data_IF_246577883276
#
_entry.id   IF_246577883276
#
_cell.length_a   1.000
_cell.length_b   1.000
_cell.length_c   1.000
_cell.angle_alpha   90.00
_cell.angle_beta   90.00
_cell.angle_gamma   90.00
#
_symmetry.space_group_name_H-M   'P 1'
#
loop_
_entity.id
_entity.type
_entity.pdbx_description
1 polymer ?
#
# COMPACT_ATOMS: atom_id res chain seq x y z
N UNK A 1 52.68 -7.55 9.82
CA UNK A 1 52.74 -8.33 7.93
C UNK A 1 51.35 -7.86 7.29
N UNK A 2 51.73 -7.30 6.46
CA UNK A 2 52.19 -6.05 5.52
C UNK A 2 51.28 -5.00 5.47
N UNK A 3 52.01 -3.72 5.97
CA UNK A 3 51.72 -2.64 4.82
C UNK A 3 52.05 -2.30 4.18
N UNK A 4 51.88 -1.25 3.30
CA UNK A 4 52.76 -0.06 2.67
C UNK A 4 53.14 -0.91 0.86
N UNK A 5 52.71 0.19 -0.31
CA UNK A 5 53.35 0.67 -0.99
C UNK A 5 52.62 1.69 -1.95
N UNK A 6 52.83 3.12 -1.90
CA UNK A 6 53.14 3.64 -2.21
C UNK A 6 52.83 5.17 -3.48
N UNK A 7 52.68 6.20 -2.41
CA UNK A 7 52.18 7.11 -2.96
C UNK A 7 53.46 8.27 -3.50
N UNK A 8 53.85 8.69 -4.56
CA UNK A 8 55.10 9.68 -4.80
C UNK A 8 54.52 10.09 -6.09
N UNK A 9 54.58 10.91 -6.64
CA UNK A 9 54.92 11.75 -7.19
C UNK A 9 54.42 13.33 -7.39
N UNK A 10 55.16 13.98 -7.16
CA UNK A 10 54.86 16.20 -7.13
C UNK A 10 55.08 16.75 -8.64
N UNK A 11 53.81 17.60 -7.94
CA UNK A 11 54.67 19.07 -8.86
C UNK A 11 55.50 19.23 -9.99
N UNK A 12 54.99 20.40 -11.23
CA UNK A 12 55.84 21.39 -11.11
C UNK A 12 55.08 21.83 -11.66
N UNK A 13 54.85 23.76 -11.02
CA UNK A 13 54.14 24.70 -11.47
C UNK A 13 55.14 25.33 -12.96
N UNK A 14 54.53 26.09 -13.19
CA UNK A 14 54.93 27.43 -14.10
C UNK A 14 54.16 28.34 -14.90
N UNK A 15 53.39 29.28 -15.05
CA UNK A 15 53.40 30.60 -15.69
C UNK A 15 52.53 30.76 -16.74
N UNK A 16 51.91 31.77 -16.90
CA UNK A 16 50.97 32.66 -18.04
C UNK A 16 51.46 33.13 -19.16
N UNK A 17 50.56 33.33 -20.54
CA UNK A 17 50.97 34.47 -21.18
C UNK A 17 50.28 34.86 -22.07
N UNK A 18 49.39 36.09 -22.32
CA UNK A 18 48.81 36.98 -22.38
C UNK A 18 48.29 36.95 -24.11
N UNK A 19 47.57 37.41 -24.80
CA UNK A 19 46.84 38.43 -25.90
C UNK A 19 45.38 38.30 -26.52
N UNK A 20 44.71 39.20 -26.37
CA UNK A 20 43.24 39.86 -27.23
C UNK A 20 43.75 39.91 -28.59
N UNK A 21 43.19 39.50 -29.38
CA UNK A 21 42.89 40.74 -30.95
C UNK A 21 41.24 40.41 -31.25
N UNK A 22 40.58 41.19 -31.11
CA UNK A 22 39.53 41.61 -31.74
C UNK A 22 39.34 41.53 -33.41
N UNK A 23 38.90 40.92 -34.10
CA UNK A 23 38.53 41.79 -35.93
C UNK A 23 36.77 41.16 -35.94
N UNK A 24 36.21 42.47 -36.12
CA UNK A 24 35.02 42.27 -37.01
C UNK A 24 35.19 42.35 -37.95
N UNK A 25 34.27 41.09 -38.81
CA UNK A 25 33.79 41.09 -40.07
C UNK A 25 32.41 40.59 -40.46
N UNK A 26 31.32 41.35 -40.54
CA UNK A 26 30.40 41.38 -41.25
C UNK A 26 30.06 41.03 -42.70
N UNK A 27 29.50 39.91 -43.26
CA UNK A 27 29.04 39.18 -44.65
C UNK A 27 27.85 38.49 -44.41
N UNK A 28 27.23 39.07 -44.87
CA UNK A 28 25.85 38.34 -45.08
C UNK A 28 25.85 36.78 -45.59
N UNK A 29 25.40 35.40 -45.51
CA UNK A 29 24.90 34.79 -46.48
C UNK A 29 23.37 34.08 -45.33
N UNK A 30 22.17 34.18 -46.00
CA UNK A 30 21.36 33.32 -45.73
C UNK A 30 21.46 31.84 -46.07
N UNK A 31 21.65 31.04 -45.15
CA UNK A 31 21.15 29.97 -44.64
C UNK A 31 20.50 29.22 -43.40
N UNK A 32 19.39 28.87 -43.64
CA UNK A 32 18.41 28.64 -42.45
C UNK A 32 19.06 27.01 -41.58
N UNK A 33 20.04 27.78 -40.26
CA UNK A 33 19.95 26.87 -39.53
C UNK A 33 18.79 26.81 -38.32
N UNK A 34 18.14 25.63 -38.90
CA UNK A 34 17.51 25.14 -37.71
C UNK A 34 18.55 24.64 -36.75
N UNK A 35 18.79 25.75 -35.52
CA UNK A 35 19.58 25.60 -34.29
C UNK A 35 18.42 24.60 -33.26
N UNK A 36 18.20 23.32 -33.37
CA UNK A 36 17.19 22.93 -32.24
C UNK A 36 17.86 23.42 -30.73
N UNK A 37 17.57 24.46 -30.40
CA UNK A 37 17.61 24.27 -29.25
C UNK A 37 17.32 23.02 -28.16
N UNK A 38 18.36 22.44 -27.82
CA UNK A 38 18.16 20.98 -26.90
C UNK A 38 17.77 21.60 -25.65
N UNK A 39 16.24 21.37 -25.76
CA UNK A 39 15.72 22.18 -24.81
C UNK A 39 15.50 20.30 -24.20
N UNK A 40 16.64 20.45 -22.77
CA UNK A 40 16.21 19.41 -21.86
C UNK A 40 15.05 19.35 -21.74
N UNK A 41 13.67 19.55 -22.13
CA UNK A 41 12.41 18.81 -22.27
C UNK A 41 12.78 17.76 -20.73
N UNK A 42 12.81 18.55 -19.61
CA UNK A 42 12.33 17.12 -18.52
C UNK A 42 10.78 17.04 -18.70
N UNK A 43 10.43 15.85 -19.36
CA UNK A 43 9.48 15.09 -19.88
C UNK A 43 8.50 15.01 -18.34
N UNK A 44 7.40 15.80 -18.32
CA UNK A 44 7.13 15.48 -16.73
C UNK A 44 6.64 14.39 -16.19
N UNK A 45 7.55 14.21 -15.20
CA UNK A 45 7.44 12.61 -14.33
C UNK A 45 5.93 12.58 -13.95
N UNK A 46 5.46 11.37 -13.88
CA UNK A 46 3.99 11.13 -13.94
C UNK A 46 4.13 10.32 -12.68
N UNK A 47 3.30 10.06 -11.70
CA UNK A 47 3.29 8.84 -10.74
C UNK A 47 1.69 8.54 -11.37
N UNK A 48 1.43 7.08 -11.63
CA UNK A 48 0.30 6.04 -11.48
C UNK A 48 -0.05 5.81 -10.41
N UNK A 49 -1.14 5.64 -10.06
CA UNK A 49 -1.95 4.96 -8.55
C UNK A 49 -3.03 3.98 -9.33
N UNK A 50 -2.60 2.69 -8.99
CA UNK A 50 -3.88 1.51 -9.37
C UNK A 50 -4.92 1.85 -8.05
N UNK A 51 -6.24 1.97 -8.28
CA UNK A 51 -7.13 2.39 -7.33
C UNK A 51 -8.04 1.13 -7.42
N UNK A 52 -8.34 0.28 -6.60
CA UNK A 52 -8.62 -0.48 -5.85
C UNK A 52 -10.43 -0.19 -5.29
N UNK A 53 -11.31 -0.76 -5.38
CA UNK A 53 -12.70 -0.65 -5.05
C UNK A 53 -13.37 -2.21 -4.56
N UNK A 54 -14.22 -1.74 -4.43
CA UNK A 54 -15.45 -2.93 -3.89
C UNK A 54 -16.94 -3.16 -4.70
N UNK A 55 -16.47 -1.82 -5.87
CA UNK A 55 -18.26 -1.14 -6.33
C UNK A 55 -18.45 -0.24 -5.80
N UNK A 56 -18.92 -0.46 -4.38
CA UNK A 56 -19.61 0.46 -3.42
C UNK A 56 -18.65 1.74 -3.06
N UNK A 57 -17.42 1.44 -2.74
CA UNK A 57 -16.61 2.46 -2.48
C UNK A 57 -15.20 2.19 -3.07
N UNK A 58 -14.51 3.56 -2.54
CA UNK A 58 -13.40 3.23 -3.16
C UNK A 58 -12.46 2.34 -2.14
N UNK A 59 -11.75 1.78 -2.11
CA UNK A 59 -10.84 1.28 -0.69
C UNK A 59 -9.46 2.21 -0.33
N UNK A 60 -10.38 2.21 1.20
CA UNK A 60 -8.84 3.10 1.60
C UNK A 60 -7.52 3.15 2.23
N UNK A 61 -7.16 2.43 1.92
CA UNK A 61 -5.94 1.82 1.47
C UNK A 61 -5.28 2.53 0.09
N UNK A 62 -5.93 2.57 -1.24
CA UNK A 62 -5.67 3.87 -1.69
C UNK A 62 -5.22 5.20 -1.65
N UNK A 63 -5.95 5.74 -0.39
CA UNK A 63 -5.62 6.95 0.33
C UNK A 63 -4.45 7.11 0.78
N UNK A 64 -3.83 5.99 1.44
CA UNK A 64 -2.63 5.99 1.88
C UNK A 64 -1.63 5.64 0.90
N UNK A 65 -1.70 5.06 -0.28
CA UNK A 65 -1.03 4.67 -1.48
C UNK A 65 -1.11 6.61 -2.27
N UNK A 66 -1.98 6.88 -1.89
CA UNK A 66 -1.71 8.66 -2.59
C UNK A 66 -1.04 9.54 -1.90
N UNK A 67 -1.14 9.18 -0.21
CA UNK A 67 0.15 10.23 0.66
C UNK A 67 1.52 9.83 0.26
N UNK A 68 1.59 8.72 0.12
CA UNK A 68 3.15 8.10 -0.31
C UNK A 68 3.60 8.26 -2.25
N UNK A 69 2.39 8.58 -2.91
CA UNK A 69 2.30 8.62 -4.11
C UNK A 69 2.82 10.49 -4.37
N UNK A 70 2.33 11.25 -3.45
CA UNK A 70 2.60 12.73 -3.26
C UNK A 70 4.14 13.08 -2.71
N UNK A 71 4.90 11.96 -1.87
CA UNK A 71 6.00 12.24 -1.87
C UNK A 71 7.34 11.88 -2.66
N UNK A 72 6.95 11.13 -3.75
CA UNK A 72 7.53 10.92 -5.44
C UNK A 72 7.90 12.61 -6.11
N UNK A 73 7.27 13.48 -5.67
CA UNK A 73 6.92 15.07 -6.01
C UNK A 73 7.13 15.02 -7.82
N UNK A 74 6.32 14.11 -7.90
CA UNK A 74 5.98 13.83 -9.54
C UNK A 74 5.35 15.08 -10.12
N UNK A 75 5.69 15.97 -11.26
CA UNK A 75 4.28 16.67 -11.86
C UNK A 75 3.57 16.59 -11.83
N UNK A 76 2.57 15.14 -12.30
CA UNK A 76 1.25 14.38 -12.50
C UNK A 76 1.21 13.74 -11.76
N UNK A 77 0.31 13.31 -10.76
CA UNK A 77 -0.55 12.32 -10.51
C UNK A 77 -1.84 11.65 -11.31
N UNK A 78 -1.77 10.89 -11.55
CA UNK A 78 -2.68 10.05 -12.34
C UNK A 78 -3.05 8.52 -11.24
N UNK A 79 -4.48 9.02 -11.25
CA UNK A 79 -5.37 7.70 -11.21
C UNK A 79 -5.56 6.56 -12.27
N UNK A 80 -5.24 5.58 -11.65
CA UNK A 80 -6.17 4.21 -12.53
C UNK A 80 -6.92 3.28 -12.40
N UNK A 81 -8.28 3.53 -12.82
CA UNK A 81 -9.61 3.03 -12.30
C UNK A 81 -10.48 2.20 -13.69
N UNK A 82 -10.90 1.09 -13.08
CA UNK A 82 -11.43 0.15 -13.40
C UNK A 82 -13.01 -0.27 -13.37
N UNK A 83 -14.08 0.40 -13.53
CA UNK A 83 -15.20 0.19 -13.04
C UNK A 83 -16.02 0.75 -13.64
N UNK A 84 -17.73 0.04 -14.08
CA UNK A 84 -18.59 1.06 -14.64
C UNK A 84 -19.42 1.62 -13.75
N UNK A 85 -19.10 2.14 -12.26
CA UNK A 85 -19.50 2.66 -11.28
C UNK A 85 -19.07 4.02 -11.48
N UNK A 86 -19.70 4.88 -12.40
CA UNK A 86 -19.51 6.77 -12.44
C UNK A 86 -19.48 7.57 -11.42
N UNK A 87 -20.28 6.84 -10.54
CA UNK A 87 -19.70 7.73 -8.77
C UNK A 87 -18.62 7.47 -8.22
N UNK A 88 -17.68 6.46 -8.50
CA UNK A 88 -16.48 5.92 -7.76
C UNK A 88 -15.75 7.00 -8.97
N UNK A 89 -15.76 7.36 -10.00
CA UNK A 89 -14.61 7.72 -11.00
C UNK A 89 -14.99 9.59 -10.50
N UNK A 90 -16.41 9.85 -10.10
CA UNK A 90 -16.36 11.20 -10.34
C UNK A 90 -15.74 11.73 -8.54
N UNK A 91 -15.46 10.66 -7.42
CA UNK A 91 -15.19 10.59 -6.38
C UNK A 91 -13.33 10.78 -6.41
N UNK A 92 -13.37 9.95 -7.56
CA UNK A 92 -11.69 9.86 -7.54
C UNK A 92 -11.22 10.93 -8.16
N UNK A 93 -11.81 11.53 -9.03
CA UNK A 93 -11.60 12.97 -9.72
C UNK A 93 -10.86 13.91 -8.80
N UNK A 94 -12.04 14.12 -8.05
CA UNK A 94 -11.42 14.99 -6.84
C UNK A 94 -9.78 14.93 -6.59
N UNK A 95 -9.08 13.53 -6.05
CA UNK A 95 -8.03 13.67 -6.14
C UNK A 95 -6.62 13.70 -6.81
N UNK A 96 -6.95 13.41 -8.06
CA UNK A 96 -6.11 13.22 -8.86
C UNK A 96 -5.90 14.38 -10.22
N UNK A 97 -5.03 14.56 -10.41
CA UNK A 97 -4.67 15.81 -11.43
C UNK A 97 -5.64 15.04 -13.05
N UNK A 98 -5.08 13.63 -13.22
CA UNK A 98 -5.68 12.71 -14.18
C UNK A 98 -6.53 11.40 -13.73
N UNK A 99 -7.62 10.83 -14.11
CA UNK A 99 -7.84 9.99 -13.96
C UNK A 99 -8.03 9.38 -15.40
N UNK A 100 -7.70 8.15 -15.45
CA UNK A 100 -7.72 7.20 -16.77
C UNK A 100 -8.67 5.91 -15.93
N UNK A 101 -9.99 6.06 -16.48
CA UNK A 101 -11.14 5.73 -16.34
C UNK A 101 -11.10 4.35 -17.88
N UNK A 102 -11.10 3.37 -17.39
CA UNK A 102 -11.94 2.44 -17.91
C UNK A 102 -13.24 1.61 -17.70
N UNK A 103 -14.34 2.02 -18.67
CA UNK A 103 -15.97 1.70 -18.05
C UNK A 103 -15.85 0.23 -18.10
N UNK A 104 -15.29 -0.70 -17.57
CA UNK A 104 -15.20 -2.25 -18.06
C UNK A 104 -15.71 -2.59 -16.44
N UNK A 105 -15.40 -4.10 -16.27
CA UNK A 105 -15.15 -4.50 -14.88
C UNK A 105 -14.33 -5.96 -15.28
N UNK A 106 -13.53 -5.77 -14.68
CA UNK A 106 -12.11 -6.99 -14.80
C UNK A 106 -12.57 -7.70 -13.46
N UNK A 107 -12.17 -8.23 -13.35
CA UNK A 107 -12.80 -9.79 -12.41
C UNK A 107 -11.34 -10.81 -12.14
N UNK A 108 -10.03 -10.47 -13.06
CA UNK A 108 -8.64 -10.79 -12.91
C UNK A 108 -7.76 -10.18 -13.07
N UNK A 109 -6.47 -10.73 -12.54
CA UNK A 109 -5.23 -9.58 -12.56
C UNK A 109 -4.77 -9.29 -13.58
N UNK A 110 -5.10 -10.64 -14.58
CA UNK A 110 -4.64 -10.23 -15.62
C UNK A 110 -5.04 -9.25 -17.02
N UNK A 111 -6.55 -8.92 -16.66
CA UNK A 111 -6.98 -7.80 -17.87
C UNK A 111 -6.47 -6.48 -17.00
N UNK A 112 -6.68 -6.14 -16.06
CA UNK A 112 -5.58 -5.28 -14.90
C UNK A 112 -4.14 -5.25 -16.08
N UNK A 113 -3.53 -5.85 -15.71
CA UNK A 113 -1.95 -6.19 -16.12
C UNK A 113 -2.05 -5.80 -17.64
N UNK A 114 -2.79 -6.17 -18.63
CA UNK A 114 -2.97 -5.78 -19.96
C UNK A 114 -3.29 -4.77 -20.53
N UNK A 115 -4.44 -4.29 -19.73
CA UNK A 115 -5.17 -2.61 -19.75
C UNK A 115 -4.00 -1.51 -19.55
N UNK A 116 -3.50 -2.07 -18.33
CA UNK A 116 -1.69 -1.29 -17.85
C UNK A 116 -0.80 -1.49 -19.61
N UNK A 117 -0.62 -2.25 -19.63
CA UNK A 117 0.39 -2.47 -20.52
C UNK A 117 0.03 -1.58 -21.37
N UNK A 118 -1.41 -2.09 -22.40
CA UNK A 118 -1.45 -1.17 -23.59
C UNK A 118 -1.37 0.25 -23.24
N UNK A 119 -1.85 0.80 -21.96
CA UNK A 119 -2.21 2.34 -21.64
C UNK A 119 -0.93 2.55 -21.83
N UNK A 120 0.52 2.24 -21.13
CA UNK A 120 1.58 2.84 -21.40
C UNK A 120 2.14 2.66 -22.46
N UNK A 121 2.06 1.60 -23.15
CA UNK A 121 2.25 1.68 -24.65
C UNK A 121 1.29 2.43 -25.56
N UNK A 122 0.17 2.41 -25.69
CA UNK A 122 -0.23 3.92 -26.55
C UNK A 122 0.08 5.06 -26.36
N UNK A 123 -0.29 5.56 -25.42
CA UNK A 123 -0.23 7.22 -24.96
C UNK A 123 1.06 7.30 -24.81
N UNK A 124 1.92 6.54 -25.15
CA UNK A 124 3.51 6.71 -25.67
C UNK A 124 3.63 7.53 -24.08
N UNK A 125 3.31 6.76 -22.90
CA UNK A 125 3.54 7.54 -21.10
C UNK A 125 5.18 7.90 -20.85
N UNK A 126 6.16 8.62 -21.72
CA UNK A 126 7.13 8.51 -21.71
C UNK A 126 6.82 9.51 -20.64
N UNK A 127 7.33 9.61 -19.41
CA UNK A 127 6.86 10.52 -18.25
C UNK A 127 6.76 9.40 -17.38
N UNK A 128 5.98 8.65 -16.86
CA UNK A 128 5.72 7.64 -15.89
C UNK A 128 7.02 7.25 -15.18
N UNK A 129 7.08 7.89 -14.14
CA UNK A 129 8.49 7.71 -13.29
C UNK A 129 7.81 6.78 -12.40
N UNK A 130 6.85 6.03 -11.75
CA UNK A 130 6.41 5.15 -10.93
C UNK A 130 5.03 4.88 -11.06
N UNK A 131 4.89 3.88 -10.76
CA UNK A 131 3.54 2.93 -11.01
C UNK A 131 3.16 2.27 -9.21
N UNK A 132 2.43 2.73 -8.55
CA UNK A 132 1.89 2.21 -6.79
C UNK A 132 0.61 1.37 -7.12
N UNK A 133 -0.02 0.77 -6.19
CA UNK A 133 -1.07 0.51 -5.69
C UNK A 133 -0.69 -0.05 -4.15
N UNK A 134 -1.71 -0.10 -3.27
CA UNK A 134 -1.76 -0.74 -2.07
C UNK A 134 -1.55 -1.87 -2.08
N UNK A 135 -0.23 -1.70 -1.10
CA UNK A 135 0.08 -3.75 -0.69
C UNK A 135 -1.21 -4.26 -0.11
N UNK A 136 -2.17 -4.68 -0.81
CA UNK A 136 -3.27 -5.63 -0.65
C UNK A 136 -3.12 -6.81 -1.39
N UNK A 137 -3.82 -7.84 -1.43
CA UNK A 137 -3.93 -8.78 -2.69
C UNK A 137 -4.41 -8.72 -4.33
N UNK A 138 -5.57 -7.24 -4.39
CA UNK A 138 -5.22 -6.72 -5.39
C UNK A 138 -3.92 -5.97 -6.21
N UNK A 139 -2.90 -5.27 -5.24
CA UNK A 139 -1.82 -4.75 -5.82
C UNK A 139 -0.99 -6.05 -5.57
N UNK A 140 -1.05 -6.95 -4.96
CA UNK A 140 0.47 -7.82 -4.60
C UNK A 140 -0.33 -9.02 -6.08
N UNK A 141 -1.28 -8.99 -6.91
CA UNK A 141 -1.83 -9.44 -7.55
C UNK A 141 -1.10 -8.78 -9.37
N UNK A 142 -1.16 -7.89 -9.28
CA UNK A 142 -1.23 -7.00 -10.46
C UNK A 142 0.39 -6.89 -10.96
N UNK A 143 0.80 -6.02 -10.23
CA UNK A 143 1.55 -5.50 -10.11
C UNK A 143 3.37 -6.23 -10.37
N UNK A 144 3.27 -7.61 -9.86
CA UNK A 144 4.66 -8.34 -9.92
C UNK A 144 4.65 -8.94 -11.68
N UNK A 145 3.45 -8.93 -12.11
CA UNK A 145 3.12 -9.58 -13.84
C UNK A 145 3.35 -7.96 -14.39
N UNK A 146 2.91 -7.22 -14.05
CA UNK A 146 3.24 -5.64 -15.21
C UNK A 146 4.98 -5.75 -14.64
N UNK A 147 5.60 -5.74 -13.73
CA UNK A 147 6.86 -5.30 -13.89
C UNK A 147 8.20 -6.66 -14.36
N UNK A 148 7.52 -8.02 -14.58
CA UNK A 148 7.98 -8.86 -15.76
C UNK A 148 7.51 -8.20 -17.03
N UNK A 149 6.96 -7.87 -17.31
CA UNK A 149 6.04 -7.68 -18.58
C UNK A 149 6.99 -6.39 -19.01
N UNK A 150 7.72 -5.43 -18.33
CA UNK A 150 7.95 -4.12 -18.35
C UNK A 150 9.75 -4.36 -18.01
N UNK A 151 10.07 -5.61 -17.73
CA UNK A 151 11.30 -5.79 -16.87
C UNK A 151 11.96 -5.08 -15.88
N UNK A 152 11.19 -4.29 -15.04
CA UNK A 152 11.47 -3.40 -13.81
C UNK A 152 11.22 -4.19 -12.58
N UNK A 153 11.79 -4.49 -12.11
CA UNK A 153 12.16 -4.88 -10.82
C UNK A 153 10.48 -4.53 -9.20
N UNK A 154 10.00 -5.36 -9.46
CA UNK A 154 8.91 -4.48 -8.31
C UNK A 154 9.17 -4.03 -6.12
N UNK A 155 9.34 -3.06 -5.76
CA UNK A 155 9.60 -3.03 -4.99
C UNK A 155 8.09 -3.18 -3.83
N UNK A 156 7.72 -4.50 -2.74
CA UNK A 156 6.52 -4.80 -2.57
C UNK A 156 7.16 -4.39 -1.03
N UNK A 157 5.51 -3.85 -0.62
CA UNK A 157 5.54 -3.72 1.62
C UNK A 157 6.45 -2.21 1.18
N UNK A 158 6.70 -1.10 0.37
CA UNK A 158 6.88 0.01 0.81
C UNK A 158 6.42 0.58 2.26
N UNK A 159 6.94 0.99 2.90
CA UNK A 159 6.95 1.91 4.80
C UNK A 159 7.45 3.01 4.50
N UNK A 160 8.57 3.31 3.97
CA UNK A 160 9.06 4.40 3.89
C UNK A 160 9.83 5.06 2.89
N UNK A 161 9.35 6.03 2.44
CA UNK A 161 10.06 6.94 1.02
C UNK A 161 11.17 8.06 1.45
N UNK A 162 12.56 7.47 1.24
CA UNK A 162 13.37 8.51 1.81
C UNK A 162 13.54 9.97 0.26
N UNK A 163 13.52 9.13 -1.05
CA UNK A 163 13.55 10.36 -2.00
C UNK A 163 13.06 9.55 -3.16
N UNK A 164 12.98 10.13 -4.18
CA UNK A 164 12.39 9.49 -5.59
C UNK A 164 12.86 7.90 -6.20
N UNK A 165 14.13 7.58 -5.49
CA UNK A 165 14.62 6.42 -5.50
C UNK A 165 14.90 5.38 -4.80
N UNK A 166 14.82 5.72 -3.50
CA UNK A 166 15.35 5.28 -2.55
C UNK A 166 14.58 4.71 -1.19
N UNK A 167 14.22 3.70 -0.82
CA UNK A 167 12.28 3.12 -0.41
C UNK A 167 13.12 2.29 1.19
N UNK A 168 12.28 2.07 1.67
CA UNK A 168 12.33 1.46 2.60
C UNK A 168 11.33 0.17 3.28
N UNK A 169 11.68 -0.76 3.42
CA UNK A 169 10.58 -2.02 3.48
C UNK A 169 10.99 -3.12 4.74
N UNK A 170 10.12 -3.48 5.44
CA UNK A 170 10.14 -4.92 6.47
C UNK A 170 10.57 -5.85 5.68
N UNK A 171 11.37 -6.90 6.18
CA UNK A 171 11.99 -8.29 5.76
C UNK A 171 11.98 -9.05 7.04
N UNK A 172 11.35 -10.14 6.70
CA UNK A 172 11.68 -11.24 8.13
C UNK A 172 10.43 -10.77 8.85
N UNK A 173 9.40 -10.72 8.22
CA UNK A 173 8.05 -10.24 9.17
C UNK A 173 8.47 -9.09 9.99
N UNK A 174 9.02 -8.46 9.50
CA UNK A 174 9.34 -6.50 10.17
C UNK A 174 10.70 -6.87 11.40
N UNK A 175 11.41 -8.30 11.69
CA UNK A 175 12.52 -7.71 12.17
C UNK A 175 13.45 -7.33 11.62
N UNK A 176 13.66 -6.57 10.72
CA UNK A 176 14.95 -5.80 9.90
C UNK A 176 14.29 -5.04 8.78
N UNK A 177 14.96 -3.70 8.47
CA UNK A 177 13.99 -3.21 7.41
C UNK A 177 15.31 -3.18 6.63
N UNK A 178 14.95 -3.32 5.31
CA UNK A 178 15.96 -3.45 3.76
C UNK A 178 15.44 -1.74 3.24
N UNK A 179 16.84 -1.53 3.37
CA UNK A 179 16.87 -0.09 2.56
C UNK A 179 17.09 -0.42 0.97
N UNK A 180 16.42 0.02 0.04
CA UNK A 180 16.52 0.03 -1.01
C UNK A 180 16.77 1.28 -1.98
N UNK A 181 17.74 0.84 -2.80
CA UNK A 181 18.08 2.57 -3.42
C UNK A 181 17.83 1.89 -5.01
N UNK A 182 17.09 2.43 -6.24
CA UNK A 182 17.64 2.14 -7.63
C UNK A 182 18.67 3.42 -8.07
N UNK A 183 18.74 2.85 -9.62
CA UNK A 183 19.78 3.79 -10.07
C UNK A 183 18.51 5.04 -11.40
N UNK A 184 18.61 6.04 -10.98
CA UNK A 184 17.68 6.75 -11.91
C UNK A 184 17.31 6.57 -13.47
N UNK A 185 18.66 6.16 -13.93
CA UNK A 185 18.93 5.75 -15.92
C UNK A 185 18.06 4.32 -15.75
N UNK A 186 18.53 3.34 -14.79
CA UNK A 186 18.68 2.22 -15.33
C UNK A 186 17.08 1.40 -15.05
N UNK A 187 16.17 2.11 -14.28
CA UNK A 187 15.07 1.58 -13.96
C UNK A 187 13.69 2.31 -14.16
N UNK A 188 12.67 2.19 -15.38
CA UNK A 188 11.77 3.22 -15.58
C UNK A 188 10.91 2.45 -15.95
N UNK A 189 9.47 2.33 -15.66
CA UNK A 189 9.08 2.95 -14.49
C UNK A 189 9.41 2.08 -13.44
N UNK A 190 9.78 2.61 -11.93
CA UNK A 190 9.11 2.13 -10.55
C UNK A 190 8.29 1.65 -10.09
N UNK A 191 8.25 0.53 -10.17
CA UNK A 191 6.91 -0.34 -9.54
C UNK A 191 7.02 -0.62 -7.95
N UNK A 192 6.30 0.10 -7.62
CA UNK A 192 6.03 -0.10 -5.85
C UNK A 192 4.53 -0.36 -5.53
N UNK A 193 4.68 -1.08 -4.20
CA UNK A 193 3.59 -1.61 -3.24
C UNK A 193 3.40 -1.00 -2.43
N UNK A 194 2.59 0.08 -1.63
CA UNK A 194 2.75 0.63 -0.70
C UNK A 194 1.70 0.21 0.83
N UNK A 195 2.60 0.17 1.84
CA UNK A 195 1.65 -0.66 2.81
C UNK A 195 0.82 0.38 3.68
N UNK A 196 -0.49 0.21 3.27
CA UNK A 196 -1.34 0.70 4.05
C UNK A 196 -1.21 1.79 5.50
N UNK A 197 -0.69 0.78 6.42
CA UNK A 197 -0.54 1.05 7.78
C UNK A 197 0.87 1.99 8.03
N UNK A 198 1.63 2.55 7.13
CA UNK A 198 2.80 3.21 7.05
C UNK A 198 2.51 4.73 6.65
N UNK A 199 1.73 4.64 5.99
CA UNK A 199 0.96 6.27 5.56
C UNK A 199 -0.23 6.54 5.76
N UNK A 200 -0.20 7.99 6.72
CA UNK A 200 -1.87 8.55 6.89
C UNK A 200 -2.75 8.52 5.56
N UNK A 201 -3.93 8.39 5.98
CA UNK A 201 -4.72 8.60 4.80
C UNK A 201 -5.15 10.18 4.07
N UNK A 202 -4.27 10.34 2.55
CA UNK A 202 -4.44 11.43 2.57
C UNK A 202 -5.94 12.17 1.13
N UNK A 203 -6.78 12.53 2.06
CA UNK A 203 -8.59 13.11 0.94
C UNK A 203 -8.05 14.76 0.89
N UNK A 204 -6.87 14.92 0.70
CA UNK A 204 -6.84 16.35 -0.23
C UNK A 204 -7.24 16.43 -1.45
N UNK A 205 -8.06 17.22 -1.79
CA UNK A 205 -8.55 17.88 -2.86
C UNK A 205 -7.34 18.39 -4.14
N UNK A 206 -7.55 18.12 -5.45
CA UNK A 206 -6.59 18.84 -6.53
C UNK A 206 -7.91 19.95 -6.75
N UNK A 207 -7.21 20.54 -7.70
CA UNK A 207 -7.96 22.09 -8.10
C UNK A 207 -7.99 21.84 -9.43
N UNK A 208 -7.40 20.92 -9.82
CA UNK A 208 -7.53 20.73 -11.35
C UNK A 208 -7.62 18.64 -11.55
N UNK A 209 -8.71 18.54 -12.12
CA UNK A 209 -8.89 17.07 -12.65
C UNK A 209 -9.53 16.77 -13.72
N UNK A 210 -8.82 16.04 -14.82
CA UNK A 210 -9.33 15.42 -15.89
C UNK A 210 -9.82 14.11 -15.92
N UNK A 211 -10.98 13.89 -15.72
CA UNK A 211 -11.11 12.02 -16.29
C UNK A 211 -10.97 12.03 -18.02
N UNK A 212 -10.36 10.84 -17.94
CA UNK A 212 -9.83 10.49 -20.05
C UNK A 212 -10.57 8.63 -19.88
N UNK A 213 -11.42 9.07 -20.63
CA UNK A 213 -11.74 7.27 -21.07
C UNK A 213 -10.86 6.61 -21.61
N UNK A 214 -10.66 5.62 -21.26
CA UNK A 214 -9.53 4.72 -21.87
C UNK A 214 -10.17 3.57 -22.50
N UNK A 215 -10.31 3.02 -23.83
CA UNK A 215 -11.00 1.97 -24.28
C UNK A 215 -9.38 0.68 -23.87
N UNK A 216 -10.08 -0.06 -23.41
CA UNK A 216 -9.05 -1.62 -23.51
C UNK A 216 -9.77 -2.59 -24.46
N UNK A 217 -9.50 -2.54 -25.16
CA UNK A 217 -9.57 -3.77 -26.07
C UNK A 217 -9.02 -5.01 -25.74
N UNK A 218 -8.67 -5.04 -24.16
CA UNK A 218 -8.66 -6.16 -23.52
C UNK A 218 -9.64 -7.10 -24.24
N UNK A 219 -8.87 -7.94 -24.95
CA UNK A 219 -9.50 -9.18 -25.63
C UNK A 219 -9.79 -9.79 -24.19
N UNK A 220 -11.44 -9.98 -24.21
CA UNK A 220 -11.86 -11.03 -22.70
C UNK A 220 -11.05 -12.16 -23.00
N UNK A 221 -10.25 -12.61 -22.45
CA UNK A 221 -9.57 -14.20 -22.18
C UNK A 221 -10.05 -15.03 -21.48
N UNK A 222 -10.80 -15.26 -22.72
CA UNK A 222 -11.03 -16.90 -23.00
C UNK A 222 -9.98 -17.26 -22.32
N UNK A 223 -8.96 -17.07 -21.17
CA UNK A 223 -7.83 -18.02 -21.22
C UNK A 223 -8.63 -19.33 -20.22
N UNK A 224 -8.95 -20.42 -20.92
CA UNK A 224 -9.58 -21.34 -20.35
C UNK A 224 -8.25 -22.21 -19.40
N UNK A 225 -7.53 -21.14 -19.26
CA UNK A 225 -6.77 -21.62 -17.53
C UNK A 225 -6.63 -20.94 -16.00
N UNK A 226 -7.51 -19.58 -16.60
CA UNK A 226 -7.83 -19.17 -14.94
C UNK A 226 -9.90 -19.69 -14.96
N UNK A 227 -9.80 -20.53 -13.74
CA UNK A 227 -11.44 -20.77 -13.72
C UNK A 227 -12.33 -19.71 -13.12
N UNK A 228 -13.33 -19.82 -14.14
CA UNK A 228 -14.28 -18.75 -13.61
C UNK A 228 -14.60 -18.56 -12.35
N UNK A 229 -14.85 -17.13 -11.97
CA UNK A 229 -15.09 -16.52 -10.63
C UNK A 229 -16.46 -17.73 -10.32
N UNK A 230 -16.95 -18.57 -10.03
CA UNK A 230 -18.66 -19.19 -9.47
C UNK A 230 -19.72 -18.25 -8.66
N UNK A 231 -18.79 -17.48 -7.45
CA UNK A 231 -19.40 -17.28 -6.97
C UNK A 231 -18.29 -16.36 -5.92
N UNK A 232 -18.66 -15.09 -4.88
CA UNK A 232 -18.35 -14.26 -4.54
C UNK A 232 -19.73 -13.97 -3.05
N UNK A 233 -19.11 -14.41 -2.22
CA UNK A 233 -20.13 -14.10 -0.67
C UNK A 233 -18.89 -13.24 -0.37
N UNK A 234 -19.47 -12.01 -0.39
CA UNK A 234 -19.12 -11.08 1.01
C UNK A 234 -19.94 -11.70 2.11
N UNK A 235 -18.90 -11.77 3.55
CA UNK A 235 -19.43 -12.61 4.62
C UNK A 235 -20.38 -11.96 5.32
N UNK A 236 -21.65 -11.62 4.79
CA UNK A 236 -22.14 -11.23 5.44
C UNK A 236 -23.42 -12.15 5.80
N UNK A 237 -23.20 -13.46 5.67
CA UNK A 237 -24.14 -14.62 6.01
C UNK A 237 -24.35 -14.43 7.64
N UNK A 238 -24.81 -13.58 8.16
CA UNK A 238 -25.49 -13.81 9.44
C UNK A 238 -25.60 -14.86 10.64
N UNK A 239 -24.45 -15.62 11.52
CA UNK A 239 -24.59 -16.33 12.20
C UNK A 239 -24.55 -15.28 13.46
N UNK A 240 -25.77 -14.82 14.44
CA UNK A 240 -25.45 -14.42 15.64
C UNK A 240 -25.94 -12.77 16.13
N UNK A 241 -27.05 -13.01 17.13
CA UNK A 241 -28.13 -11.26 16.56
C UNK A 241 -27.00 -9.95 16.62
N UNK A 242 -27.26 -9.13 15.93
CA UNK A 242 -27.18 -8.01 16.08
C UNK A 242 -26.65 -7.71 14.64
N UNK A 243 -27.52 -7.39 13.71
CA UNK A 243 -26.52 -7.02 12.02
C UNK A 243 -25.74 -5.66 12.53
N UNK A 244 -24.46 -5.82 12.93
CA UNK A 244 -23.53 -4.77 13.71
C UNK A 244 -22.92 -4.13 12.30
N UNK A 245 -22.75 -2.54 12.62
CA UNK A 245 -22.47 -1.81 12.07
C UNK A 245 -20.76 -1.91 12.01
N UNK A 246 -20.40 -2.66 12.24
CA UNK A 246 -18.94 -2.72 12.90
C UNK A 246 -18.10 -2.59 10.78
N UNK A 247 -16.76 -1.95 11.57
CA UNK A 247 -15.86 -1.55 10.66
C UNK A 247 -15.17 -2.92 10.29
N UNK A 248 -15.00 -2.76 8.53
CA UNK A 248 -14.08 -3.44 8.41
C UNK A 248 -12.31 -3.51 9.24
N UNK A 249 -11.81 -4.73 9.26
CA UNK A 249 -10.44 -4.62 10.09
C UNK A 249 -9.22 -3.54 9.76
N UNK A 250 -8.77 -3.26 8.54
CA UNK A 250 -8.34 -2.70 7.69
C UNK A 250 -8.68 -0.80 7.79
N UNK A 251 -9.88 -0.75 8.07
CA UNK A 251 -10.76 1.09 8.26
C UNK A 251 -10.67 1.12 9.82
N UNK A 252 -11.06 -0.15 11.09
CA UNK A 252 -10.92 0.24 12.28
C UNK A 252 -9.96 0.80 12.79
N UNK A 253 -10.61 1.85 13.77
CA UNK A 253 -9.52 2.59 14.71
C UNK A 253 -9.13 1.75 15.66
N UNK A 254 -10.33 1.20 16.24
CA UNK A 254 -9.99 -0.21 17.76
C UNK A 254 -10.31 -1.52 16.89
N UNK A 255 -9.82 -2.33 17.34
CA UNK A 255 -9.69 -4.11 17.39
C UNK A 255 -10.09 -4.86 18.17
N UNK A 256 -10.99 -5.53 18.96
CA UNK A 256 -10.82 -6.44 20.01
C UNK A 256 -10.45 -7.96 19.06
N UNK A 257 -9.22 -8.58 19.49
CA UNK A 257 -9.14 -10.09 18.96
C UNK A 257 -8.83 -10.93 19.62
N UNK A 258 -9.84 -11.86 19.08
CA UNK A 258 -10.17 -13.32 20.05
C UNK A 258 -8.73 -14.68 19.35
N UNK A 259 -8.33 -14.89 20.57
CA UNK A 259 -7.29 -16.19 20.05
C UNK A 259 -7.78 -17.91 20.43
N UNK A 260 -7.11 -18.55 20.20
CA UNK A 260 -7.81 -20.14 20.56
C UNK A 260 -7.86 -20.20 22.20
N UNK A 261 -7.54 -19.07 23.00
CA UNK A 261 -8.49 -18.95 24.30
C UNK A 261 -9.65 -18.59 24.38
N UNK A 262 -10.16 -18.47 23.55
CA UNK A 262 -12.13 -18.61 24.06
C UNK A 262 -12.38 -19.94 23.78
N UNK A 263 -11.90 -21.28 23.28
CA UNK A 263 -12.01 -22.37 23.25
C UNK A 263 -13.21 -22.38 22.14
N UNK A 264 -14.24 -21.80 21.75
CA UNK A 264 -15.32 -21.88 20.71
C UNK A 264 -15.58 -20.81 19.94
N UNK A 265 -16.32 -20.74 19.09
CA UNK A 265 -17.01 -19.45 18.08
C UNK A 265 -18.22 -18.57 18.52
N UNK A 266 -19.05 -19.60 19.90
CA UNK A 266 -20.04 -19.11 20.73
C UNK A 266 -19.61 -17.97 22.04
N UNK A 267 -18.26 -18.17 22.13
CA UNK A 267 -17.55 -17.21 23.00
C UNK A 267 -16.92 -15.66 22.47
N UNK A 268 -17.06 -15.77 21.09
CA UNK A 268 -16.58 -14.73 20.49
C UNK A 268 -17.28 -13.83 20.74
N UNK A 269 -18.86 -13.99 21.23
CA UNK A 269 -19.84 -13.30 21.91
C UNK A 269 -19.47 -11.63 22.64
N UNK A 270 -18.29 -12.79 23.97
CA UNK A 270 -17.83 -11.29 24.49
C UNK A 270 -16.89 -10.15 24.03
N UNK A 271 -16.42 -10.76 22.78
CA UNK A 271 -15.50 -9.80 21.70
C UNK A 271 -16.65 -9.09 21.15
N UNK A 272 -17.65 -9.42 20.68
CA UNK A 272 -18.48 -8.68 19.89
C UNK A 272 -19.36 -7.94 20.99
N UNK A 273 -19.72 -7.96 22.13
CA UNK A 273 -20.46 -7.40 23.22
C UNK A 273 -19.35 -6.14 23.40
N UNK A 274 -18.40 -6.45 23.47
CA UNK A 274 -16.90 -5.70 24.23
C UNK A 274 -16.85 -4.53 22.95
N UNK A 275 -16.61 -4.89 21.51
CA UNK A 275 -16.56 -4.19 20.66
C UNK A 275 -17.93 -2.90 20.40
N UNK A 276 -18.82 -3.53 20.05
CA UNK A 276 -19.92 -2.84 20.43
C UNK A 276 -20.11 -1.70 21.82
N UNK A 277 -19.51 -2.41 22.89
CA UNK A 277 -19.69 -1.25 23.68
C UNK A 277 -18.50 0.10 23.50
N UNK A 278 -17.54 -0.22 23.02
CA UNK A 278 -16.85 0.84 22.78
C UNK A 278 -16.75 1.96 21.48
N UNK A 279 -18.07 0.99 20.63
CA UNK A 279 -17.94 1.86 19.16
C UNK A 279 -17.19 1.59 18.19
N UNK A 280 -17.50 1.73 17.04
CA UNK A 280 -16.48 2.14 15.48
C UNK A 280 -15.44 1.14 15.94
N UNK A 281 -15.49 -0.45 16.44
CA UNK A 281 -14.63 -1.36 16.71
C UNK A 281 -14.75 -2.78 15.93
N UNK A 282 -14.36 -2.90 15.49
CA UNK A 282 -13.91 -4.28 14.40
C UNK A 282 -13.84 -5.31 15.85
N UNK A 283 -14.07 -6.56 15.16
CA UNK A 283 -13.38 -7.99 16.11
C UNK A 283 -12.43 -8.11 14.91
N UNK A 284 -11.26 -9.09 15.31
CA UNK A 284 -10.36 -9.34 14.99
C UNK A 284 -10.10 -11.39 15.53
N UNK A 285 -9.56 -12.04 14.55
CA UNK A 285 -9.37 -13.27 15.46
C UNK A 285 -7.54 -13.60 15.13
N UNK A 286 -7.16 -14.63 15.68
CA UNK A 286 -5.46 -15.30 15.42
C UNK A 286 -6.32 -16.12 14.10
N UNK A 287 -5.01 -16.50 13.68
CA UNK A 287 -5.19 -18.02 12.61
C UNK A 287 -6.09 -19.29 13.43
N UNK A 288 -5.24 -19.62 14.27
CA UNK A 288 -5.46 -20.69 14.96
C UNK A 288 -7.21 -20.85 15.77
N UNK A 289 -7.90 -19.57 15.91
CA UNK A 289 -9.22 -19.07 16.08
C UNK A 289 -9.56 -19.73 14.12
N UNK A 290 -9.24 -19.44 13.50
CA UNK A 290 -9.92 -19.16 12.07
C UNK A 290 -10.58 -20.61 11.84
N UNK A 291 -8.74 -21.31 11.71
CA UNK A 291 -8.59 -22.73 11.65
C UNK A 291 -9.20 -23.40 12.28
N UNK A 292 -9.81 -23.31 13.75
CA UNK A 292 -10.62 -24.31 14.46
C UNK A 292 -12.45 -24.38 14.08
N UNK A 293 -12.31 -23.22 13.12
CA UNK A 293 -13.48 -22.99 12.49
C UNK A 293 -14.46 -22.00 13.70
N UNK A 294 -14.07 -20.59 14.55
CA UNK A 294 -14.20 -20.35 15.27
C UNK A 294 -15.13 -18.97 14.43
N UNK A 295 -14.64 -18.15 13.66
CA UNK A 295 -14.88 -17.06 12.89
C UNK A 295 -14.55 -17.42 11.63
N UNK A 296 -14.94 -16.67 10.61
CA UNK A 296 -14.29 -16.81 9.42
C UNK A 296 -12.77 -16.18 9.08
N UNK A 297 -12.36 -16.16 7.81
CA UNK A 297 -10.95 -15.86 7.21
C UNK A 297 -10.98 -14.32 7.10
N UNK A 298 -11.58 -13.92 7.05
CA UNK A 298 -12.04 -12.01 6.98
C UNK A 298 -11.49 -11.83 8.33
N UNK A 299 -11.88 -12.09 9.44
CA UNK A 299 -11.63 -11.85 10.76
C UNK A 299 -9.82 -12.10 11.07
N UNK A 300 -9.35 -12.36 10.24
CA UNK A 300 -8.33 -13.19 10.31
C UNK A 300 -7.32 -11.95 10.57
N UNK A 301 -6.00 -11.54 11.77
CA UNK A 301 -5.35 -10.58 11.67
C UNK A 301 -3.63 -11.25 11.84
N UNK A 302 -3.00 -11.17 10.96
CA UNK A 302 -1.61 -11.66 11.22
C UNK A 302 -0.77 -11.40 9.63
N UNK A 303 0.32 -12.14 9.45
CA UNK A 303 1.31 -12.60 8.59
C UNK A 303 0.61 -12.79 7.18
N UNK A 304 -0.28 -14.00 7.43
CA UNK A 304 -1.60 -14.47 6.29
C UNK A 304 -2.94 -14.02 6.49
N UNK A 305 -3.16 -12.98 7.03
CA UNK A 305 -4.45 -12.09 6.79
C UNK A 305 -4.53 -11.30 6.62
N UNK A 306 -5.18 -9.80 7.44
CA UNK A 306 -4.93 -8.48 7.45
C UNK A 306 -3.97 -7.84 8.85
N UNK A 307 -3.42 -7.07 7.65
CA UNK A 307 -2.39 -6.07 8.67
C UNK A 307 -2.97 -5.17 9.01
N UNK A 308 -2.89 -4.83 10.53
CA UNK A 308 -3.44 -3.54 11.02
C UNK A 308 -2.70 -2.77 11.91
N UNK A 309 -3.21 -1.67 12.04
CA UNK A 309 -2.40 -0.36 13.12
C UNK A 309 -3.32 0.13 13.74
N UNK A 310 -4.40 -0.63 14.15
CA UNK A 310 -5.48 0.78 14.84
C UNK A 310 -4.76 1.41 16.27
N UNK A 311 -5.37 2.59 16.58
CA UNK A 311 -5.05 3.22 17.60
C UNK A 311 -5.15 2.27 19.23
N UNK A 312 -5.96 1.46 19.05
CA UNK A 312 -6.01 0.60 20.17
C UNK A 312 -6.50 -0.63 19.48
N UNK A 313 -5.95 -2.29 20.45
CA UNK A 313 -5.27 -3.21 19.86
C UNK A 313 -5.55 -3.99 21.08
N UNK A 314 -7.01 -4.84 21.40
CA UNK A 314 -6.99 -5.76 22.56
C UNK A 314 -6.80 -6.90 22.25
N UNK A 315 -5.71 -7.88 22.19
CA UNK A 315 -5.86 -8.98 22.57
C UNK A 315 -6.11 -9.64 23.49
N UNK A 316 -7.18 -10.17 23.29
CA UNK A 316 -8.14 -11.36 24.18
C UNK A 316 -7.64 -13.21 24.23
N UNK A 317 -6.96 -13.57 25.29
CA UNK A 317 -6.62 -14.97 24.63
C UNK A 317 -6.09 -15.61 23.65
N UNK A 318 -4.87 -14.25 23.08
CA UNK A 318 -3.75 -14.46 22.32
C UNK A 318 -2.59 -14.71 22.40
N UNK A 319 -1.78 -15.96 22.35
CA UNK A 319 -0.57 -16.03 22.88
C UNK A 319 0.16 -15.19 22.24
N UNK A 320 0.38 -14.29 20.84
CA UNK A 320 1.37 -13.56 20.39
C UNK A 320 2.53 -14.07 19.56
N UNK A 321 1.84 -15.23 19.05
CA UNK A 321 3.09 -15.77 17.98
C UNK A 321 3.19 -15.15 16.41
N UNK A 322 4.59 -15.10 16.45
CA UNK A 322 5.55 -14.49 15.56
C UNK A 322 4.30 -13.71 14.46
N UNK A 323 3.98 -14.85 13.84
CA UNK A 323 2.99 -14.25 12.43
C UNK A 323 1.50 -13.54 13.16
N UNK A 324 1.45 -13.61 14.12
CA UNK A 324 -0.14 -12.98 14.78
C UNK A 324 0.71 -11.30 14.90
N UNK A 325 1.79 -11.51 15.61
CA UNK A 325 2.15 -10.12 15.93
C UNK A 325 2.79 -9.05 14.98
N UNK A 326 3.15 -9.65 13.72
CA UNK A 326 3.46 -9.45 12.54
C UNK A 326 2.50 -8.25 11.21
N UNK A 327 0.91 -8.64 12.00
CA UNK A 327 0.25 -8.10 11.70
C UNK A 327 -0.44 -7.14 12.11
N UNK A 328 -0.28 -6.82 13.68
CA UNK A 328 -0.57 -6.09 14.54
C UNK A 328 0.32 -5.45 15.88
N UNK A 329 1.47 -5.53 15.69
CA UNK A 329 2.37 -5.00 16.44
C UNK A 329 2.44 -3.44 16.33
N UNK A 330 1.98 -3.10 14.92
CA UNK A 330 2.68 -1.69 15.06
C UNK A 330 0.91 -0.79 15.36
N UNK A 331 0.33 -1.30 15.90
CA UNK A 331 -0.88 -0.47 16.99
C UNK A 331 -0.74 0.48 17.55
N UNK A 332 -1.13 1.39 18.09
CA UNK A 332 -0.34 2.61 18.86
C UNK A 332 -0.78 1.87 20.06
N UNK A 333 -1.56 1.58 20.75
CA UNK A 333 -1.83 0.79 22.07
C UNK A 333 -2.43 -0.37 21.84
N UNK A 334 -1.61 -1.37 22.47
CA UNK A 334 -2.00 -2.91 22.66
C UNK A 334 -2.19 -3.00 24.03
N UNK A 335 -3.69 -3.54 24.37
CA UNK A 335 -3.82 -4.01 25.47
C UNK A 335 -3.78 -5.82 25.27
N UNK A 336 -3.40 -6.73 26.43
CA UNK A 336 -3.25 -8.33 26.40
C UNK A 336 -3.99 -8.92 27.60
N UNK A 337 -4.93 -9.45 27.37
CA UNK A 337 -5.65 -10.69 28.28
C UNK A 337 -5.52 -11.57 28.34
N UNK A 338 -4.72 -12.01 28.95
CA UNK A 338 -4.23 -13.51 28.82
C UNK A 338 -4.26 -14.41 30.07
N UNK A 339 -4.72 -15.52 30.64
CA UNK A 339 -4.33 -16.48 31.85
C UNK A 339 -2.53 -16.80 32.21
N UNK A 340 -1.59 -16.77 31.09
CA UNK A 340 -0.65 -17.52 31.08
C UNK A 340 0.28 -15.87 31.01
N UNK A 341 0.91 -15.87 32.13
CA UNK A 341 1.86 -14.06 32.60
C UNK A 341 3.18 -14.54 31.07
N UNK A 342 3.79 -15.66 30.93
CA UNK A 342 4.49 -15.93 29.99
C UNK A 342 4.39 -15.74 28.83
N UNK A 343 3.31 -15.57 28.34
CA UNK A 343 2.55 -15.46 26.82
C UNK A 343 3.36 -14.01 25.93
N UNK A 344 3.93 -14.74 24.93
CA UNK A 344 4.60 -13.60 23.78
C UNK A 344 4.09 -12.15 23.74
N UNK A 345 2.95 -12.53 23.42
CA UNK A 345 1.70 -11.01 23.85
C UNK A 345 2.43 -10.06 24.55
N UNK A 346 2.37 -10.33 25.48
CA UNK A 346 3.17 -9.28 26.76
C UNK A 346 4.15 -8.87 26.64
N UNK A 347 5.44 -9.18 25.64
CA UNK A 347 6.35 -8.42 25.19
C UNK A 347 6.10 -7.38 24.26
N UNK A 348 5.27 -7.16 23.81
CA UNK A 348 4.13 -5.98 22.69
C UNK A 348 3.24 -5.25 23.33
N UNK A 349 2.85 -5.69 24.30
CA UNK A 349 1.58 -4.96 24.94
C UNK A 349 2.02 -3.54 26.08
N UNK A 350 1.22 -2.57 25.63
CA UNK A 350 1.37 -0.97 26.55
C UNK A 350 0.89 -1.81 27.71
N UNK A 351 -0.03 -2.48 27.79
CA UNK A 351 -0.89 -2.76 29.14
C UNK A 351 -1.39 -4.49 29.44
N UNK A 352 -0.88 -4.79 30.26
CA UNK A 352 -1.13 -6.65 30.42
C UNK A 352 -2.10 -7.12 31.48
N UNK A 353 -2.93 -7.58 31.42
CA UNK A 353 -3.86 -8.13 32.75
C UNK A 353 -3.42 -9.79 32.21
N UNK A 354 -3.33 -10.05 33.71
CA UNK A 354 -2.87 -11.83 33.58
C UNK A 354 -4.17 -12.36 34.33
N UNK A 355 -4.62 -12.67 33.59
CA UNK A 355 -6.35 -13.57 34.29
C UNK A 355 -7.26 -14.17 33.27
N UNK A 356 -8.22 -14.70 33.80
CA UNK A 356 -9.34 -15.46 32.64
C UNK A 356 -9.86 -14.59 31.68
N UNK A 357 -9.89 -14.48 30.99
CA UNK A 357 -10.79 -13.46 29.87
C UNK A 357 -12.37 -13.94 30.01
N UNK A 358 -12.75 -14.80 30.86
CA UNK A 358 -14.41 -15.16 30.67
C UNK A 358 -14.62 -14.48 32.02
N UNK A 359 -13.71 -13.51 32.65
CA UNK A 359 -14.09 -12.99 33.80
C UNK A 359 -13.92 -11.20 33.46
N UNK A 360 -12.88 -10.93 33.50
CA UNK A 360 -12.04 -10.05 32.80
C UNK A 360 -13.14 -8.86 31.81
N UNK A 361 -13.51 -9.99 30.55
CA UNK A 361 -13.42 -8.97 29.49
C UNK A 361 -15.27 -8.67 30.19
N UNK A 362 -15.64 -9.39 30.59
CA UNK A 362 -17.06 -8.84 31.22
C UNK A 362 -17.43 -8.00 31.85
N UNK A 363 -16.42 -7.74 33.43
CA UNK A 363 -15.91 -6.76 33.95
C UNK A 363 -15.80 -5.53 33.50
N UNK A 364 -14.92 -5.52 32.47
CA UNK A 364 -14.40 -4.55 31.19
C UNK A 364 -15.55 -3.81 30.66
N UNK A 365 -16.13 -4.62 30.25
CA UNK A 365 -17.40 -4.13 29.56
C UNK A 365 -18.51 -3.56 30.29
N UNK A 366 -18.94 -4.30 31.65
CA UNK A 366 -19.79 -3.49 32.21
C UNK A 366 -19.37 -2.18 32.97
N UNK A 367 -18.06 -1.73 33.11
CA UNK A 367 -17.05 -0.64 33.58
C UNK A 367 -17.39 0.06 32.28
N UNK A 368 -17.28 -0.09 30.64
CA UNK A 368 -17.19 0.57 30.08
C UNK A 368 -18.76 1.33 29.72
N UNK A 369 -19.80 0.64 30.19
CA UNK A 369 -20.91 0.88 30.29
C UNK A 369 -21.71 1.56 30.73
N UNK A 370 -20.75 1.75 31.87
CA UNK A 370 -20.96 3.04 33.25
C UNK A 370 -20.49 4.23 32.82
N UNK A 371 -19.74 4.61 31.70
CA UNK A 371 -19.02 5.84 31.42
C UNK A 371 -19.73 6.22 30.48
#
# INVERSE_FOLDING_TARGET
MLSSRISSLRNNTLGPLFKKTTSSFNLFSSSSNNLSLFSNQFRDKSTLLLVEHDEKQINPSVFSALKAAKQLKSDQLLGFIVTKNASLVKELSQYFNKVIHINEEYTVAEEYEQALLKFLNEKKTDGISHILAPHTVFGKNVLPKLGASLKSQPIVDVVQILNEYEFIKPIYAGNAMAQIQFKPKETKPLILTIRPTSFDKDYSKTDASQVVEFSSSATSTNNARIPKLLSSSSGADGSGSGASKRPDLLQAQRIVSGGRGLKNGDNFKLLYDLADTMGNCAVGATRAAVDDGYVPNDMQVGQTGKVVAPELYVAVGVSGAIQHLAGMKDSKVIVAINKDKEAPIFQVADYGVVGDLFQVVPEMTEVLKKK
#
